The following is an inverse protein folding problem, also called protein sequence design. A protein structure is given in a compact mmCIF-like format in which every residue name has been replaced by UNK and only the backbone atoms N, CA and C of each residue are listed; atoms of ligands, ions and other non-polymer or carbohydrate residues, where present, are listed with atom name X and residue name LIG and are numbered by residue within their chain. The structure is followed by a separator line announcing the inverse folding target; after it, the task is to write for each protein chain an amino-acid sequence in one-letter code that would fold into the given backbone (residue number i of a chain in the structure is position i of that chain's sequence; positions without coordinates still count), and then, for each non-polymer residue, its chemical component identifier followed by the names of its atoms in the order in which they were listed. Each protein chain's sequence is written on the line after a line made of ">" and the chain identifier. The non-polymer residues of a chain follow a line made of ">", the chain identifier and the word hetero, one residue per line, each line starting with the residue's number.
data_IF_099318325912
#
_entry.id   IF_099318325912
#
_cell.length_a   1.000
_cell.length_b   1.000
_cell.length_c   1.000
_cell.angle_alpha   90.00
_cell.angle_beta   90.00
_cell.angle_gamma   90.00
#
_symmetry.space_group_name_H-M   'P 1'
#
loop_
_entity.id
_entity.type
_entity.pdbx_description
1 polymer ?
#
# COMPACT_ATOMS: atom_id res chain seq x y z
N UNK A 1 17.60 15.79 -17.61
CA UNK A 1 16.97 14.56 -17.36
C UNK A 1 17.02 14.62 -16.48
N UNK A 2 15.63 15.08 -15.72
CA UNK A 2 15.03 14.80 -13.92
C UNK A 2 14.58 13.05 -14.32
N UNK A 3 15.23 12.00 -14.43
CA UNK A 3 14.09 10.80 -14.05
C UNK A 3 13.63 10.74 -12.85
N UNK A 4 12.02 10.97 -12.49
CA UNK A 4 11.35 10.74 -11.41
C UNK A 4 11.86 9.67 -10.65
N UNK A 5 13.12 9.28 -9.86
CA UNK A 5 12.90 8.64 -9.07
C UNK A 5 12.22 7.58 -8.25
N UNK A 6 11.07 8.28 -8.46
CA UNK A 6 9.70 7.24 -7.70
C UNK A 6 9.64 6.20 -8.71
N UNK A 7 9.48 6.37 -10.16
CA UNK A 7 9.11 5.79 -11.42
C UNK A 7 10.15 4.39 -11.26
N UNK A 8 11.84 4.44 -10.57
CA UNK A 8 12.47 3.27 -9.94
C UNK A 8 12.39 2.37 -9.01
N UNK A 9 11.69 2.66 -8.14
CA UNK A 9 11.70 1.67 -7.08
C UNK A 9 10.88 0.89 -6.84
N UNK A 10 11.65 -0.52 -6.31
CA UNK A 10 10.74 -1.60 -5.83
C UNK A 10 10.36 -1.32 -4.16
N UNK A 11 9.33 -1.62 -3.66
CA UNK A 11 9.10 -1.51 -2.11
C UNK A 11 8.72 -2.88 -1.38
N UNK A 12 9.52 -3.10 -0.41
CA UNK A 12 9.29 -5.00 0.30
C UNK A 12 9.31 -4.06 1.36
N UNK A 13 8.21 -4.92 1.97
CA UNK A 13 7.60 -4.90 3.39
C UNK A 13 7.88 -6.44 4.19
N UNK A 14 9.15 -5.94 5.39
CA UNK A 14 9.85 -7.92 5.71
C UNK A 14 10.27 -7.37 7.23
N UNK A 15 10.11 -7.97 8.40
CA UNK A 15 10.60 -7.76 9.54
C UNK A 15 10.00 -6.80 10.60
N UNK A 16 9.18 -6.41 10.20
CA UNK A 16 8.77 -4.62 10.50
C UNK A 16 9.59 -3.68 9.70
N UNK A 17 9.91 -3.89 8.84
CA UNK A 17 10.93 -3.19 7.90
C UNK A 17 9.74 -2.91 6.08
N UNK A 18 10.06 -1.72 5.81
CA UNK A 18 10.05 -1.46 4.79
C UNK A 18 11.29 -0.71 4.27
N UNK A 19 11.62 -1.51 2.90
CA UNK A 19 12.83 -0.98 2.10
C UNK A 19 12.31 -0.60 0.65
N UNK A 20 13.04 0.19 -0.01
CA UNK A 20 13.36 0.49 -1.17
C UNK A 20 14.52 0.14 -1.98
N UNK A 21 14.18 -0.62 -3.11
CA UNK A 21 15.48 -0.86 -4.07
C UNK A 21 15.07 -0.28 -5.34
N UNK A 22 16.12 0.17 -5.62
CA UNK A 22 16.45 0.26 -7.32
C UNK A 22 15.91 -0.62 -8.48
N UNK A 23 14.76 -0.96 -8.68
CA UNK A 23 14.20 -1.52 -9.79
C UNK A 23 15.13 -2.16 -10.79
N UNK A 24 16.10 -1.55 -11.60
CA UNK A 24 17.20 -2.23 -12.13
C UNK A 24 18.29 -2.47 -11.52
N UNK A 25 18.53 -2.54 -10.54
CA UNK A 25 20.26 -2.79 -10.04
C UNK A 25 19.79 -3.88 -8.99
N UNK A 26 18.98 -3.43 -8.15
CA UNK A 26 18.39 -4.35 -6.86
C UNK A 26 18.85 -3.42 -5.85
N UNK A 27 19.78 -2.93 -5.63
CA UNK A 27 20.63 -1.86 -4.85
C UNK A 27 19.61 -1.53 -3.73
N UNK A 28 19.69 -1.09 -2.32
CA UNK A 28 19.08 -0.76 -1.83
C UNK A 28 19.21 0.61 -1.77
N UNK A 29 18.27 1.56 -1.91
CA UNK A 29 18.41 3.20 -1.83
C UNK A 29 17.46 3.48 -0.23
N UNK A 30 16.89 2.95 0.18
CA UNK A 30 16.68 3.44 2.00
C UNK A 30 16.14 2.05 2.45
N UNK A 31 16.04 2.52 3.84
CA UNK A 31 15.25 1.26 5.00
C UNK A 31 14.68 2.05 6.24
N UNK A 32 13.12 1.81 6.35
CA UNK A 32 12.75 2.41 7.54
C UNK A 32 11.86 1.00 8.38
N UNK A 33 12.57 1.35 9.43
CA UNK A 33 12.02 0.66 10.54
C UNK A 33 10.59 0.67 11.10
N UNK A 34 9.48 -0.12 11.16
CA UNK A 34 8.16 0.48 11.59
C UNK A 34 7.91 0.03 13.09
N UNK A 35 7.73 1.06 13.71
CA UNK A 35 8.29 1.25 15.02
C UNK A 35 6.73 0.31 15.94
N UNK A 36 7.30 -0.75 16.55
CA UNK A 36 6.16 -1.91 17.58
C UNK A 36 5.55 -2.95 16.53
N UNK A 37 6.51 -3.03 15.41
CA UNK A 37 5.97 -4.07 14.34
C UNK A 37 6.80 -5.32 14.93
N UNK A 38 8.11 -5.32 15.47
CA UNK A 38 9.05 -6.38 15.50
C UNK A 38 9.26 -7.35 14.45
N UNK A 39 9.28 -8.32 14.45
CA UNK A 39 9.66 -9.49 12.98
C UNK A 39 8.40 -9.75 12.71
N UNK A 40 6.85 -8.57 12.19
CA UNK A 40 6.36 -8.86 11.81
C UNK A 40 5.98 -9.25 10.00
N UNK A 41 4.99 -9.80 9.76
CA UNK A 41 4.79 -9.48 7.89
C UNK A 41 4.47 -7.96 8.07
N UNK A 42 4.68 -7.43 6.57
CA UNK A 42 4.20 -6.13 6.56
C UNK A 42 3.68 -6.46 5.06
N UNK A 43 2.24 -5.73 4.87
CA UNK A 43 1.66 -5.83 3.68
C UNK A 43 1.52 -4.39 3.63
N UNK A 44 2.01 -4.23 1.73
CA UNK A 44 2.10 -3.07 1.62
C UNK A 44 0.70 -2.39 0.13
N UNK A 45 0.60 -1.18 0.20
CA UNK A 45 -0.24 -0.58 -1.15
C UNK A 45 0.75 0.83 -1.30
N UNK A 46 0.66 1.22 -2.72
CA UNK A 46 1.16 2.33 -2.78
C UNK A 46 0.16 2.98 -3.96
N UNK A 47 -0.13 4.36 -3.90
CA UNK A 47 -1.13 4.92 -4.19
C UNK A 47 -1.21 6.73 -3.76
N UNK A 48 -1.52 7.40 -4.72
CA UNK A 48 -1.18 8.70 -4.74
C UNK A 48 0.40 8.72 -4.78
N UNK A 49 1.32 8.13 -4.70
CA UNK A 49 2.91 8.83 -4.14
C UNK A 49 3.15 8.60 -2.76
N UNK A 50 2.12 7.74 -2.16
CA UNK A 50 2.34 7.65 -0.82
C UNK A 50 2.35 5.91 -0.47
N UNK A 51 3.35 4.96 -0.12
CA UNK A 51 4.00 3.69 0.15
C UNK A 51 2.77 3.86 1.45
N UNK A 52 1.50 2.89 1.72
CA UNK A 52 0.98 2.06 2.92
C UNK A 52 1.58 1.49 3.24
N UNK A 53 2.07 0.85 4.58
CA UNK A 53 3.21 0.15 5.09
C UNK A 53 2.06 -1.00 6.50
N UNK A 54 1.46 -1.82 6.71
CA UNK A 54 0.05 -2.50 7.57
C UNK A 54 0.77 -3.27 8.31
N UNK A 55 1.10 -3.37 9.65
CA UNK A 55 1.45 -4.72 10.27
C UNK A 55 1.45 -4.53 11.95
N UNK A 56 1.44 -5.56 12.50
CA UNK A 56 1.34 -5.99 13.52
C UNK A 56 -0.14 -4.94 14.16
N UNK A 57 -1.01 -5.00 13.70
CA UNK A 57 -2.24 -4.27 14.03
C UNK A 57 -2.12 -2.45 13.77
N UNK A 58 -0.90 -2.14 13.59
CA UNK A 58 -0.59 -0.59 12.42
C UNK A 58 -0.69 -0.52 11.25
N UNK A 59 -0.68 1.06 10.90
CA UNK A 59 -0.77 1.46 9.30
C UNK A 59 0.26 2.28 9.21
N UNK A 60 0.97 2.58 8.45
CA UNK A 60 2.35 3.63 8.60
C UNK A 60 1.51 4.44 6.93
N UNK A 61 1.88 5.64 6.47
CA UNK A 61 2.10 6.32 5.55
C UNK A 61 3.58 6.69 5.18
N UNK A 62 4.54 6.32 4.49
CA UNK A 62 5.65 6.61 4.21
C UNK A 62 5.93 7.35 2.86
N UNK A 63 6.43 8.21 2.84
CA UNK A 63 6.92 8.83 1.61
C UNK A 63 7.96 8.07 0.50
N UNK A 64 7.76 8.06 -0.33
CA UNK A 64 7.98 6.67 -1.28
C UNK A 64 9.72 7.42 -2.05
N UNK A 65 10.02 8.31 -1.43
CA UNK A 65 11.71 8.40 -1.98
C UNK A 65 12.81 8.37 -0.55
N UNK A 66 12.18 8.88 0.17
CA UNK A 66 12.82 9.08 1.50
C UNK A 66 12.58 7.97 2.43
N UNK A 67 11.33 7.40 2.58
CA UNK A 67 10.91 6.07 3.44
C UNK A 67 10.19 7.07 4.65
N UNK A 68 10.51 8.21 4.64
CA UNK A 68 9.94 8.62 5.67
C UNK A 68 8.56 8.70 6.26
N UNK A 69 8.66 8.47 7.56
CA UNK A 69 6.82 8.21 7.63
C UNK A 69 6.11 9.19 8.02
N UNK A 70 4.81 9.58 7.23
CA UNK A 70 4.54 11.01 7.48
C UNK A 70 3.24 10.73 8.18
N UNK A 71 2.58 9.77 8.67
CA UNK A 71 2.03 9.16 9.36
C UNK A 71 1.61 8.00 10.08
N UNK A 72 1.20 7.62 10.97
CA UNK A 72 0.97 6.21 11.45
C UNK A 72 -0.45 6.04 12.07
N UNK A 73 -1.25 5.07 12.44
CA UNK A 73 -2.51 4.75 12.74
C UNK A 73 -2.27 3.02 13.41
N UNK A 74 -2.78 3.40 15.04
CA UNK A 74 -2.49 1.97 15.86
C UNK A 74 -3.44 1.60 16.00
N UNK A 75 -4.24 1.18 14.97
CA UNK A 75 -5.46 0.61 15.24
C UNK A 75 -6.01 0.03 16.39
N UNK A 76 -6.36 0.21 17.09
CA UNK A 76 -6.51 0.40 18.46
C UNK A 76 -7.24 -1.56 18.40
N UNK A 77 -6.70 -2.21 19.60
CA UNK A 77 -7.37 -3.50 19.34
C UNK A 77 -7.29 -4.65 18.39
N UNK A 78 -6.46 -4.38 17.59
CA UNK A 78 -6.63 -5.19 16.17
C UNK A 78 -4.57 -5.60 16.02
N UNK A 79 -4.33 -5.69 17.00
CA UNK A 79 -2.64 -6.13 17.18
C UNK A 79 -2.62 -7.55 16.89
N UNK A 80 -3.32 -8.54 16.34
CA UNK A 80 -3.04 -9.57 15.95
C UNK A 80 -4.17 -10.42 15.07
N UNK A 81 -3.50 -10.94 13.61
CA UNK A 81 -4.37 -10.97 12.94
C UNK A 81 -3.57 -11.01 11.35
N UNK A 82 -4.22 -11.81 10.50
CA UNK A 82 -4.00 -10.87 8.97
C UNK A 82 -4.13 -9.86 8.79
N UNK A 83 -3.16 -8.46 7.90
CA UNK A 83 -4.12 -7.30 7.10
C UNK A 83 -4.22 -7.87 5.92
N UNK A 84 -5.39 -6.67 5.68
CA UNK A 84 -5.29 -6.35 4.06
C UNK A 84 -5.21 -4.88 3.60
N UNK A 85 -5.17 -4.18 2.81
CA UNK A 85 -5.04 -2.79 2.18
C UNK A 85 -5.82 -3.17 0.89
N UNK A 86 -7.07 -1.63 0.78
CA UNK A 86 -7.25 -1.80 -0.10
C UNK A 86 -7.66 -0.26 -0.35
N UNK A 87 -8.37 0.65 -1.56
CA UNK A 87 -7.99 1.91 -1.44
C UNK A 87 -9.12 2.15 -2.77
N UNK A 88 -10.03 2.86 -2.19
CA UNK A 88 -11.10 3.42 -3.42
C UNK A 88 -10.28 3.99 -4.38
N UNK A 89 -10.00 3.16 -5.85
CA UNK A 89 -9.79 4.02 -7.02
C UNK A 89 -10.48 4.79 -7.23
N UNK A 90 -10.67 6.54 -7.66
CA UNK A 90 -11.25 7.45 -8.08
C UNK A 90 -11.14 6.37 -9.88
N UNK A 91 -12.76 5.50 -9.87
CA UNK A 91 -12.66 5.71 -11.02
C UNK A 91 -12.59 6.75 -12.10
N UNK A 92 -11.97 6.92 -12.87
CA UNK A 92 -12.65 8.57 -13.99
C UNK A 92 -13.35 7.11 -15.08
N UNK A 93 -14.69 7.52 -14.62
CA UNK A 93 -15.64 6.36 -15.38
C UNK A 93 -15.99 5.40 -14.80
N UNK A 94 -17.04 5.23 -14.56
CA UNK A 94 -17.94 3.74 -13.99
C UNK A 94 -18.60 3.62 -15.12
N UNK A 95 -18.05 2.49 -15.82
CA UNK A 95 -18.93 1.81 -17.31
C UNK A 95 -20.58 1.76 -16.57
N UNK A 96 -21.02 2.62 -18.07
CA UNK A 96 -22.47 2.43 -17.26
C UNK A 96 -23.03 0.50 -17.35
N UNK A 97 -23.70 0.58 -16.08
CA UNK A 97 -24.23 -1.04 -16.16
C UNK A 97 -24.91 -0.84 -16.57
N UNK A 98 -25.20 -2.03 -17.61
CA UNK A 98 -26.46 -2.60 -17.94
C UNK A 98 -26.87 -3.66 -17.38
N UNK A 99 -28.25 -2.69 -16.92
CA UNK A 99 -29.04 -3.79 -16.12
C UNK A 99 -29.94 -4.45 -17.58
N UNK A 100 -29.77 -5.80 -17.31
CA UNK A 100 -30.51 -6.60 -18.50
C UNK A 100 -31.94 -6.65 -17.34
N UNK A 101 -32.97 -6.51 -17.98
CA UNK A 101 -34.16 -5.95 -17.63
C UNK A 101 -34.86 -7.63 -17.63
N UNK A 102 -35.11 -8.57 -16.73
CA UNK A 102 -35.00 -9.67 -16.49
C UNK A 102 -36.75 -9.50 -16.35
N UNK A 103 -37.80 -9.03 -16.71
CA UNK A 103 -39.22 -9.05 -16.56
C UNK A 103 -39.66 -8.72 -17.66
N UNK A 104 -39.96 -10.13 -18.60
CA UNK A 104 -41.35 -10.13 -18.88
C UNK A 104 -40.86 -11.68 -19.60
N UNK A 105 -41.10 -12.61 -19.04
CA UNK A 105 -41.59 -13.77 -19.12
C UNK A 105 -42.69 -14.27 -17.98
N UNK A 106 -43.79 -14.00 -18.57
CA UNK A 106 -45.20 -14.32 -18.15
C UNK A 106 -46.03 -13.48 -19.03
N UNK A 107 -47.13 -14.18 -19.67
CA UNK A 107 -47.49 -15.21 -20.23
C UNK A 107 -47.54 -15.24 -21.87
#
# INVERSE_FOLDING_TARGET
>A
MSADTRANLIFVGTHGHVRALDKHTGAEVWTTSLPGTAYSLVILLCEDGIVFAGANGKLFALHPSSGEILWRNELPGLRYGPMTLATTTAATNPLPLIVEDQRQRSD
#
